data_IF_450888680493
#
_entry.id   IF_450888680493
#
_cell.length_a   1.000
_cell.length_b   1.000
_cell.length_c   1.000
_cell.angle_alpha   90.00
_cell.angle_beta   90.00
_cell.angle_gamma   90.00
#
_symmetry.space_group_name_H-M   'P 1'
#
loop_
_entity.id
_entity.type
_entity.pdbx_description
1 polymer ?
#
# COMPACT_ATOMS: atom_id res chain seq x y z
N UNK A 1 12.09 -0.95 44.68
CA UNK A 1 11.71 0.18 45.33
C UNK A 1 9.99 -0.01 45.40
N UNK A 2 9.50 -1.19 45.61
CA UNK A 2 8.22 -1.43 44.80
C UNK A 2 6.72 -1.29 45.47
N UNK A 3 7.22 -1.01 47.44
CA UNK A 3 6.17 -1.52 48.18
C UNK A 3 5.67 -0.03 48.00
N UNK A 4 4.32 0.17 47.53
CA UNK A 4 3.45 1.54 47.51
C UNK A 4 2.96 2.40 49.16
N UNK A 5 2.41 1.24 50.08
CA UNK A 5 2.38 1.37 50.90
C UNK A 5 3.19 1.78 51.37
N UNK A 6 4.60 1.75 51.69
CA UNK A 6 5.94 2.51 52.56
C UNK A 6 5.43 3.26 51.42
N UNK A 7 6.00 3.73 50.26
CA UNK A 7 6.05 4.90 50.11
C UNK A 7 4.97 6.26 50.24
N UNK A 8 3.44 5.85 50.29
CA UNK A 8 2.71 6.43 51.06
C UNK A 8 2.59 7.05 52.15
N UNK A 9 3.17 6.05 53.01
CA UNK A 9 3.64 6.03 54.78
C UNK A 9 5.04 7.07 54.69
N UNK A 10 5.44 6.83 53.78
CA UNK A 10 6.95 7.44 53.74
C UNK A 10 6.86 9.16 53.72
N UNK A 11 5.84 9.13 52.74
CA UNK A 11 4.94 10.75 52.06
C UNK A 11 4.13 11.32 53.14
N UNK A 12 3.47 10.69 53.65
CA UNK A 12 2.24 11.22 54.52
C UNK A 12 3.18 11.14 56.35
N UNK A 13 3.95 10.72 56.06
CA UNK A 13 4.85 10.59 57.45
C UNK A 13 4.08 9.98 58.42
N UNK A 14 3.26 8.77 58.22
CA UNK A 14 2.84 7.96 59.01
C UNK A 14 3.67 7.23 59.85
N UNK A 15 5.28 6.93 59.16
CA UNK A 15 5.95 6.05 58.96
C UNK A 15 6.96 6.31 60.46
N UNK A 16 6.71 7.71 60.94
CA UNK A 16 7.43 8.55 62.11
C UNK A 16 6.75 8.86 63.69
N UNK A 17 7.34 8.35 64.43
CA UNK A 17 6.85 8.76 65.67
C UNK A 17 6.50 10.13 66.18
N UNK A 18 7.16 10.89 65.28
CA UNK A 18 7.21 12.46 65.77
C UNK A 18 8.01 13.28 64.63
N UNK A 19 7.47 14.53 64.74
CA UNK A 19 7.46 15.23 63.53
C UNK A 19 9.06 15.99 63.33
N UNK A 20 9.89 15.73 64.44
CA UNK A 20 11.24 16.01 64.36
C UNK A 20 11.55 14.67 63.68
N UNK A 21 12.01 13.51 63.91
CA UNK A 21 12.43 12.83 63.01
C UNK A 21 12.11 12.58 61.51
N UNK A 22 10.63 13.26 61.69
CA UNK A 22 10.25 13.35 60.01
C UNK A 22 10.96 14.62 59.60
N UNK A 23 10.93 16.01 60.16
CA UNK A 23 12.15 16.44 59.51
C UNK A 23 13.30 16.60 59.37
N UNK A 24 14.09 15.96 60.24
CA UNK A 24 15.35 15.37 59.84
C UNK A 24 15.34 14.48 58.17
N UNK A 25 14.74 13.45 58.62
CA UNK A 25 14.16 12.57 57.58
C UNK A 25 14.15 13.43 56.00
N UNK A 26 13.17 14.43 55.96
CA UNK A 26 12.80 15.27 54.79
C UNK A 26 14.47 15.84 54.55
N UNK A 27 15.00 16.29 55.58
CA UNK A 27 16.00 16.98 55.01
C UNK A 27 17.25 16.13 54.20
N UNK A 28 17.41 15.06 54.64
CA UNK A 28 18.40 14.17 54.30
C UNK A 28 18.15 13.82 52.79
N UNK A 29 16.41 13.41 53.06
CA UNK A 29 16.20 12.88 51.76
C UNK A 29 15.83 14.08 50.32
N UNK A 30 15.73 15.42 50.90
CA UNK A 30 15.78 16.53 50.20
C UNK A 30 16.92 16.86 48.71
N UNK A 31 18.30 16.70 49.39
CA UNK A 31 19.12 16.33 47.90
C UNK A 31 18.87 15.41 46.89
N UNK A 32 18.38 14.07 47.17
CA UNK A 32 18.32 13.14 46.81
C UNK A 32 16.57 12.85 45.82
N UNK A 33 15.96 13.53 46.48
CA UNK A 33 14.53 14.07 45.56
C UNK A 33 14.92 15.24 44.51
N UNK A 34 15.98 15.98 44.73
CA UNK A 34 16.15 16.95 43.99
C UNK A 34 17.15 16.22 42.94
N UNK A 35 17.69 15.67 43.15
CA UNK A 35 18.38 14.85 41.78
C UNK A 35 17.82 13.55 41.16
N UNK A 36 16.86 13.21 41.89
CA UNK A 36 15.65 11.97 40.81
C UNK A 36 14.62 13.25 40.17
N UNK A 37 14.46 14.59 40.68
CA UNK A 37 13.92 15.59 39.66
C UNK A 37 14.32 15.75 38.76
N UNK A 38 16.03 15.77 38.75
CA UNK A 38 16.91 16.34 37.15
C UNK A 38 16.78 15.10 36.17
N UNK A 39 16.59 13.92 36.67
CA UNK A 39 16.19 12.56 35.52
C UNK A 39 15.19 12.77 34.64
N UNK A 40 15.03 13.00 33.31
CA UNK A 40 14.08 13.95 32.92
C UNK A 40 12.49 12.73 32.78
N UNK A 41 13.23 11.42 32.64
CA UNK A 41 12.17 10.63 32.30
C UNK A 41 11.53 10.12 33.55
N UNK A 42 12.15 10.18 34.89
CA UNK A 42 11.41 10.31 36.07
C UNK A 42 10.39 11.06 36.31
N UNK A 43 10.80 12.40 35.80
CA UNK A 43 10.02 13.68 36.31
C UNK A 43 8.44 13.59 35.40
N UNK A 44 8.56 13.00 34.17
CA UNK A 44 7.61 13.11 33.32
C UNK A 44 6.42 11.44 33.05
N UNK A 45 7.26 10.73 33.55
CA UNK A 45 6.72 9.05 33.80
C UNK A 45 5.37 9.28 34.19
N UNK A 46 4.28 8.49 33.84
CA UNK A 46 3.36 9.01 34.60
C UNK A 46 3.38 7.33 35.74
N UNK A 47 2.99 7.58 36.81
CA UNK A 47 3.19 6.68 38.11
C UNK A 47 1.83 5.98 38.74
N UNK A 48 1.99 4.73 38.66
CA UNK A 48 0.23 4.17 38.77
C UNK A 48 -0.09 4.05 40.16
N UNK A 49 1.03 5.06 40.99
CA UNK A 49 0.75 5.57 42.78
C UNK A 49 0.18 6.95 42.96
N UNK A 50 0.27 7.89 41.77
CA UNK A 50 0.14 9.14 41.87
C UNK A 50 -0.58 9.83 40.82
N UNK A 51 -1.52 10.38 41.47
CA UNK A 51 -2.88 11.84 40.91
C UNK A 51 -1.70 12.66 40.30
N UNK A 52 -1.55 12.71 39.03
CA UNK A 52 -0.25 13.81 38.54
C UNK A 52 -0.98 14.59 36.88
N UNK A 53 -2.41 15.05 37.11
CA UNK A 53 -2.57 15.79 35.40
C UNK A 53 -2.28 16.02 34.13
N UNK A 54 -0.19 16.58 35.05
CA UNK A 54 0.20 17.18 34.18
C UNK A 54 1.41 15.91 33.82
N UNK A 55 1.59 14.64 34.30
CA UNK A 55 2.25 13.63 33.88
C UNK A 55 1.78 13.09 32.73
N UNK A 56 0.03 12.68 33.17
CA UNK A 56 -0.64 12.12 31.75
C UNK A 56 -0.81 12.09 30.37
N UNK A 57 -0.53 13.42 29.94
CA UNK A 57 -0.26 13.92 28.50
C UNK A 57 1.76 14.62 28.60
N UNK A 58 1.97 14.29 29.55
CA UNK A 58 3.65 14.51 29.29
C UNK A 58 4.59 13.20 29.08
N UNK A 59 3.48 12.02 29.66
CA UNK A 59 3.87 10.64 29.42
C UNK A 59 4.08 9.94 27.99
N UNK A 60 3.31 10.48 27.51
CA UNK A 60 2.87 9.99 25.69
C UNK A 60 4.14 10.51 24.90
N UNK A 61 4.78 10.97 25.64
CA UNK A 61 5.85 11.70 24.46
C UNK A 61 7.45 11.06 25.37
N UNK A 62 7.33 10.51 25.87
CA UNK A 62 8.43 9.45 26.75
C UNK A 62 8.38 8.32 26.37
N UNK A 63 9.78 7.43 25.95
CA UNK A 63 9.65 6.00 24.84
C UNK A 63 10.73 5.50 25.60
N UNK A 64 10.40 4.21 26.01
CA UNK A 64 11.72 3.48 26.79
C UNK A 64 12.86 3.10 25.77
N UNK A 65 12.62 2.58 24.84
CA UNK A 65 13.44 2.42 23.45
C UNK A 65 13.23 2.88 22.39
N UNK A 66 14.19 2.20 21.01
CA UNK A 66 14.34 3.22 20.01
C UNK A 66 13.32 2.87 18.74
N UNK A 67 12.99 1.09 19.42
CA UNK A 67 12.12 0.37 18.41
C UNK A 67 10.84 0.92 18.81
N UNK A 68 10.05 1.25 20.08
CA UNK A 68 8.86 1.44 20.65
C UNK A 68 8.88 3.07 20.07
N UNK A 69 9.71 3.73 19.78
CA UNK A 69 9.32 5.16 19.43
C UNK A 69 8.98 4.95 18.13
N UNK A 70 9.99 4.48 17.30
CA UNK A 70 10.29 4.25 15.75
C UNK A 70 8.51 3.62 15.15
N UNK A 71 7.75 2.37 16.34
CA UNK A 71 6.66 2.04 15.88
C UNK A 71 5.27 2.98 16.25
N UNK A 72 5.39 3.66 17.53
CA UNK A 72 4.18 4.31 17.84
C UNK A 72 4.22 5.49 16.36
N UNK A 73 5.79 6.34 15.81
CA UNK A 73 5.50 7.26 15.09
C UNK A 73 5.04 6.76 13.82
N UNK A 74 5.57 5.24 13.33
CA UNK A 74 4.78 4.75 11.86
C UNK A 74 3.15 4.51 11.75
N UNK A 75 3.02 4.26 13.13
CA UNK A 75 1.33 4.26 13.37
C UNK A 75 0.56 5.23 13.21
N UNK A 76 1.40 6.78 14.18
CA UNK A 76 0.87 7.82 14.16
C UNK A 76 0.88 8.26 12.72
N UNK A 77 2.05 8.33 11.38
CA UNK A 77 2.14 9.23 10.55
C UNK A 77 1.14 8.65 9.68
N UNK A 78 0.81 6.86 9.28
CA UNK A 78 -0.54 6.28 8.68
C UNK A 78 -1.85 6.80 9.15
N UNK A 79 -2.12 6.27 10.68
CA UNK A 79 -3.82 7.07 11.62
C UNK A 79 -3.55 8.17 11.42
N UNK A 80 -2.72 9.30 12.15
CA UNK A 80 -2.66 10.45 12.30
C UNK A 80 -3.25 11.20 11.27
N UNK A 81 -2.25 11.25 10.36
CA UNK A 81 -2.51 11.73 8.85
C UNK A 81 -4.00 11.99 8.16
N UNK A 82 -4.37 10.62 8.16
CA UNK A 82 -5.70 10.36 8.06
C UNK A 82 -6.99 11.09 9.12
N UNK A 83 -6.64 10.87 9.62
CA UNK A 83 -7.47 11.82 11.04
C UNK A 83 -7.06 13.32 10.40
N UNK A 84 -6.34 13.86 11.13
CA UNK A 84 -5.86 15.18 11.07
C UNK A 84 -6.26 15.67 9.38
N UNK A 85 -6.59 15.04 8.46
CA UNK A 85 -7.15 15.51 7.22
C UNK A 85 -8.71 15.66 7.62
N UNK A 86 -9.23 14.60 7.91
CA UNK A 86 -10.77 13.95 8.34
C UNK A 86 -10.98 15.05 9.53
N UNK A 87 -10.57 16.08 10.30
CA UNK A 87 -10.82 16.19 11.75
C UNK A 87 -10.29 17.50 11.66
N UNK A 88 -9.12 18.22 10.99
CA UNK A 88 -8.21 19.27 11.27
C UNK A 88 -7.13 19.29 12.18
N UNK A 89 -5.95 19.89 11.92
CA UNK A 89 -4.77 20.07 13.01
C UNK A 89 -5.39 19.82 14.27
N UNK A 90 -5.81 21.75 14.79
CA UNK A 90 -6.56 21.57 15.94
C UNK A 90 -7.50 20.33 16.89
N UNK A 91 -8.31 19.96 16.00
CA UNK A 91 -8.88 18.31 16.92
C UNK A 91 -7.97 17.66 17.06
N UNK A 92 -7.17 17.11 16.13
CA UNK A 92 -6.21 16.30 16.11
C UNK A 92 -5.13 16.52 17.39
N UNK A 93 -4.91 17.69 16.95
CA UNK A 93 -4.49 17.81 18.63
C UNK A 93 -5.24 17.58 19.66
N UNK A 94 -5.59 18.03 20.00
CA UNK A 94 -6.97 18.03 21.48
C UNK A 94 -7.34 16.25 21.28
N UNK A 95 -7.57 15.70 20.08
CA UNK A 95 -8.03 14.45 20.38
C UNK A 95 -6.78 13.42 20.94
N UNK A 96 -5.21 13.70 20.43
CA UNK A 96 -4.36 12.74 20.90
C UNK A 96 -3.98 13.88 22.30
N UNK A 97 -3.77 14.13 22.56
CA UNK A 97 -3.74 15.21 24.13
C UNK A 97 -4.68 14.54 25.24
N UNK A 98 -6.06 14.89 24.87
CA UNK A 98 -7.52 14.31 25.85
C UNK A 98 -7.33 12.70 25.88
N UNK A 99 -7.36 12.06 24.92
CA UNK A 99 -6.91 10.76 24.55
C UNK A 99 -6.00 10.30 25.26
N UNK A 100 -4.58 10.51 25.21
CA UNK A 100 -3.34 10.35 25.97
C UNK A 100 -3.92 10.50 27.83
N UNK A 101 -4.43 11.74 27.66
CA UNK A 101 -4.84 11.59 28.87
C UNK A 101 -6.19 10.62 29.66
N UNK A 102 -6.66 9.75 28.43
CA UNK A 102 -7.67 9.42 29.17
C UNK A 102 -7.71 7.96 29.30
N UNK A 103 -7.10 7.53 28.42
CA UNK A 103 -5.40 6.12 28.34
C UNK A 103 -4.66 6.21 30.06
N UNK A 104 -4.27 7.59 30.09
CA UNK A 104 -3.54 7.58 30.99
C UNK A 104 -4.28 6.88 32.60
N UNK A 105 -5.48 7.81 32.30
CA UNK A 105 -6.51 7.70 33.55
C UNK A 105 -7.07 6.38 33.82
N UNK A 106 -7.39 5.62 32.76
CA UNK A 106 -7.98 4.13 33.02
C UNK A 106 -6.86 3.19 33.20
N UNK A 107 -5.38 3.61 33.15
CA UNK A 107 -4.16 2.94 33.61
C UNK A 107 -4.23 3.09 34.90
N UNK A 108 -4.33 4.86 35.54
CA UNK A 108 -4.18 4.84 36.90
C UNK A 108 -5.03 4.00 37.78
N UNK A 109 -6.25 3.74 37.20
CA UNK A 109 -7.39 3.32 38.17
C UNK A 109 -7.03 1.99 37.80
N UNK A 110 -6.83 1.33 37.01
CA UNK A 110 -6.87 0.05 36.82
C UNK A 110 -5.17 -0.88 37.70
N UNK A 111 -4.43 -0.16 37.68
CA UNK A 111 -2.95 -0.28 38.20
C UNK A 111 -2.85 0.11 39.44
N UNK A 112 -3.81 1.21 40.36
CA UNK A 112 -3.56 1.84 41.45
C UNK A 112 -2.92 0.98 42.64
N UNK A 113 -2.22 1.58 42.79
CA UNK A 113 -1.13 0.91 43.75
C UNK A 113 -0.50 0.35 43.64
N UNK A 114 -0.16 -0.04 42.10
CA UNK A 114 1.03 -1.39 41.83
C UNK A 114 2.03 -0.43 41.50
N UNK A 115 2.97 -1.39 41.31
CA UNK A 115 4.49 -0.66 40.96
C UNK A 115 4.74 -0.73 39.77
N UNK A 116 5.11 0.33 39.77
CA UNK A 116 5.88 0.74 38.23
C UNK A 116 5.01 2.50 37.49
N UNK A 117 4.59 2.42 36.69
CA UNK A 117 4.06 3.49 35.57
C UNK A 117 4.11 2.83 33.91
N UNK A 118 3.48 3.95 33.66
CA UNK A 118 3.19 4.36 31.87
C UNK A 118 4.01 5.28 31.14
N UNK A 119 4.40 5.00 30.42
CA UNK A 119 5.30 5.82 29.11
C UNK A 119 4.51 5.15 27.49
N UNK A 120 4.76 6.23 27.18
CA UNK A 120 4.76 5.81 25.32
C UNK A 120 3.10 6.55 24.64
N UNK A 121 3.59 7.06 23.23
CA UNK A 121 2.45 7.27 22.66
C UNK A 121 1.04 6.31 22.26
N UNK A 122 1.64 5.18 22.53
CA UNK A 122 0.38 3.93 22.67
C UNK A 122 -0.59 4.17 22.77
N UNK A 123 -1.13 4.90 24.29
CA UNK A 123 -2.17 5.05 24.52
C UNK A 123 -2.99 6.43 23.84
N UNK A 124 -2.34 7.03 23.78
CA UNK A 124 -2.67 8.25 22.67
C UNK A 124 -3.48 7.88 21.19
N UNK A 125 -2.14 7.10 20.54
CA UNK A 125 -2.61 6.30 19.37
C UNK A 125 -4.10 5.26 19.47
N UNK A 126 -3.98 4.32 20.46
CA UNK A 126 -5.05 3.43 20.53
C UNK A 126 -6.56 4.62 20.62
N UNK A 127 -6.68 6.02 21.48
CA UNK A 127 -7.09 6.52 21.19
C UNK A 127 -7.73 7.22 19.89
N UNK A 128 -6.65 7.54 18.99
CA UNK A 128 -6.94 7.86 17.69
C UNK A 128 -7.45 6.91 17.11
N UNK A 129 -6.76 5.70 16.96
CA UNK A 129 -7.46 4.03 16.35
C UNK A 129 -9.24 4.44 16.96
N UNK A 130 -9.93 4.55 18.43
CA UNK A 130 -10.99 4.71 18.81
C UNK A 130 -11.73 5.69 18.12
N UNK A 131 -11.19 6.84 18.02
CA UNK A 131 -11.98 7.93 17.26
C UNK A 131 -11.58 8.09 15.79
N UNK A 132 -10.73 6.89 14.79
CA UNK A 132 -11.20 7.24 14.07
C UNK A 132 -12.21 5.74 12.97
N UNK A 133 -12.43 5.15 13.99
CA UNK A 133 -13.23 3.80 14.12
C UNK A 133 -15.08 4.74 14.17
N UNK A 134 -15.28 5.75 15.20
CA UNK A 134 -16.23 6.52 14.74
C UNK A 134 -16.55 7.50 13.92
N UNK A 135 -15.60 8.25 13.47
CA UNK A 135 -15.06 9.20 12.57
C UNK A 135 -15.51 8.72 11.02
N UNK A 136 -15.44 7.48 10.96
CA UNK A 136 -15.27 6.68 9.60
C UNK A 136 -17.08 5.86 9.61
N UNK A 137 -16.92 5.31 11.03
CA UNK A 137 -18.25 4.82 11.39
C UNK A 137 -18.79 3.39 10.62
N UNK A 138 -19.88 3.60 9.73
CA UNK A 138 -20.04 2.19 8.87
C UNK A 138 -19.74 2.26 7.89
N UNK A 139 -18.55 3.34 6.97
CA UNK A 139 -18.33 2.68 5.58
C UNK A 139 -17.16 1.65 5.40
N UNK A 140 -17.15 1.27 4.19
CA UNK A 140 -16.42 -0.08 4.29
C UNK A 140 -15.05 0.25 4.03
N UNK A 141 -14.10 -0.48 4.46
CA UNK A 141 -12.68 -0.05 4.03
C UNK A 141 -11.94 -1.56 3.88
N UNK A 142 -11.31 -1.93 3.14
CA UNK A 142 -10.24 -2.71 3.32
C UNK A 142 -9.21 -2.66 3.91
N UNK A 143 -9.49 -3.90 4.77
CA UNK A 143 -8.56 -4.19 6.32
C UNK A 143 -7.44 -5.51 5.37
N UNK A 144 -6.36 -5.48 5.77
CA UNK A 144 -5.54 -6.55 5.57
C UNK A 144 -5.56 -7.34 6.29
N UNK A 145 -5.61 -8.34 5.99
CA UNK A 145 -5.08 -9.85 7.14
C UNK A 145 -4.40 -10.90 6.76
N UNK A 146 -3.76 -10.80 7.84
CA UNK A 146 -3.07 -12.07 7.62
C UNK A 146 -3.23 -13.27 8.86
N UNK A 147 -3.93 -14.33 8.38
CA UNK A 147 -3.69 -15.55 9.22
C UNK A 147 -3.59 -16.57 8.79
N UNK A 148 -2.05 -17.07 9.58
CA UNK A 148 -1.39 -18.15 8.92
C UNK A 148 -0.36 -17.97 7.87
N UNK A 149 -1.28 -18.20 6.93
CA UNK A 149 -0.67 -18.26 5.33
C UNK A 149 -1.64 -17.85 4.07
N UNK A 150 -2.59 -17.25 4.69
CA UNK A 150 -3.35 -16.44 3.79
C UNK A 150 -3.15 -15.00 3.70
N UNK A 151 -3.04 -14.35 3.18
CA UNK A 151 -3.03 -12.99 3.19
C UNK A 151 -4.37 -12.45 2.21
N UNK A 152 -5.11 -11.94 2.62
CA UNK A 152 -6.43 -11.25 1.42
C UNK A 152 -7.13 -9.84 2.13
N UNK A 153 -8.01 -9.52 1.57
CA UNK A 153 -8.20 -7.99 2.02
C UNK A 153 -9.83 -8.55 2.29
N UNK A 154 -10.05 -8.19 3.35
CA UNK A 154 -11.73 -7.92 3.90
C UNK A 154 -12.15 -6.73 4.00
N UNK A 155 -13.61 -6.44 3.74
CA UNK A 155 -14.11 -5.09 2.96
C UNK A 155 -15.16 -4.88 4.37
N UNK A 156 -15.18 -4.41 5.60
CA UNK A 156 -16.17 -4.34 6.75
C UNK A 156 -16.17 -3.24 6.83
N UNK A 157 -17.08 -2.73 7.53
CA UNK A 157 -17.44 -1.28 8.11
C UNK A 157 -16.50 -1.04 9.40
N UNK A 158 -15.72 0.06 9.37
CA UNK A 158 -14.59 0.31 10.18
C UNK A 158 -14.94 0.34 12.13
N UNK A 159 -16.37 0.92 11.86
CA UNK A 159 -16.74 0.53 13.46
C UNK A 159 -16.84 -0.71 14.52
N UNK A 160 -16.35 -1.80 13.05
CA UNK A 160 -16.16 -3.33 13.71
C UNK A 160 -15.44 -3.46 14.36
N UNK A 161 -14.18 -2.89 13.71
CA UNK A 161 -12.94 -3.30 14.49
C UNK A 161 -12.80 -1.99 15.89
N UNK A 162 -13.40 -1.24 16.33
CA UNK A 162 -13.43 -0.88 17.74
C UNK A 162 -13.90 -2.43 19.02
N UNK A 163 -14.89 -2.76 18.61
CA UNK A 163 -15.07 -3.80 19.41
C UNK A 163 -14.31 -4.83 19.64
N UNK A 164 -13.87 -5.30 18.14
CA UNK A 164 -12.84 -6.77 18.04
C UNK A 164 -11.18 -5.76 18.77
N UNK A 165 -10.99 -5.09 18.55
CA UNK A 165 -9.55 -4.64 18.99
C UNK A 165 -9.62 -4.40 20.76
N UNK A 166 -11.00 -3.44 21.07
CA UNK A 166 -11.25 -3.49 22.43
C UNK A 166 -11.12 -4.82 23.24
N UNK A 167 -11.81 -6.02 22.18
CA UNK A 167 -11.99 -7.14 23.08
C UNK A 167 -10.74 -7.80 23.51
N UNK A 168 -10.00 -7.65 21.98
CA UNK A 168 -8.42 -8.28 22.20
C UNK A 168 -7.55 -7.69 23.51
N UNK A 169 -7.47 -6.26 23.19
CA UNK A 169 -7.15 -5.89 24.61
C UNK A 169 -7.57 -6.46 26.15
N UNK A 170 -8.67 -6.34 25.92
CA UNK A 170 -9.20 -6.94 27.41
C UNK A 170 -8.99 -8.36 27.22
N UNK A 171 -9.16 -9.23 26.71
CA UNK A 171 -8.28 -10.33 26.83
C UNK A 171 -7.19 -10.40 26.90
N UNK A 172 -6.35 -9.91 25.96
CA UNK A 172 -5.07 -10.13 26.69
C UNK A 172 -4.58 -9.28 28.04
N UNK A 173 -5.65 -8.00 28.80
CA UNK A 173 -5.02 -7.92 29.91
C UNK A 173 -5.43 -8.88 31.12
N UNK A 174 -6.80 -9.38 30.68
CA UNK A 174 -7.24 -10.81 31.45
C UNK A 174 -6.02 -11.85 31.69
N UNK A 175 -5.26 -12.49 30.66
CA UNK A 175 -4.46 -13.27 30.12
C UNK A 175 -2.92 -12.93 30.41
N UNK A 176 -2.45 -12.03 30.40
CA UNK A 176 -1.27 -11.73 30.75
C UNK A 176 -0.91 -11.41 32.24
N UNK A 177 0.34 -12.29 32.34
CA UNK A 177 0.81 -12.30 33.50
C UNK A 177 1.80 -11.29 33.38
N UNK A 178 2.26 -11.01 32.23
CA UNK A 178 3.79 -10.14 32.19
C UNK A 178 3.23 -8.44 31.69
N UNK A 179 3.30 -7.69 32.73
CA UNK A 179 3.59 -6.19 32.58
C UNK A 179 4.54 -5.62 31.82
N UNK A 180 4.69 -5.82 30.47
CA UNK A 180 5.70 -5.37 30.06
C UNK A 180 4.76 -4.32 29.14
N UNK A 181 3.28 -5.08 28.64
CA UNK A 181 2.48 -3.95 27.71
C UNK A 181 1.23 -3.64 28.38
N UNK A 182 1.07 -2.49 27.88
CA UNK A 182 0.13 -1.87 29.01
C UNK A 182 -1.23 -1.50 28.06
N UNK A 183 -1.92 -2.90 28.13
CA UNK A 183 -2.98 -3.18 27.61
C UNK A 183 -4.38 -2.15 28.77
N UNK A 184 -4.14 -2.13 29.31
CA UNK A 184 -5.07 -0.92 29.89
C UNK A 184 -4.94 0.29 30.12
N UNK A 185 -3.85 0.46 29.69
CA UNK A 185 -3.82 2.45 28.42
C UNK A 185 -4.62 2.06 27.23
N UNK A 186 -4.15 1.09 26.55
CA UNK A 186 -4.58 0.75 25.21
C UNK A 186 -6.21 0.73 25.35
N UNK A 187 -7.20 0.03 26.07
CA UNK A 187 -8.15 0.12 26.11
C UNK A 187 -9.06 0.91 26.54
N UNK A 188 -8.04 2.08 27.70
CA UNK A 188 -8.82 3.35 27.82
C UNK A 188 -8.64 4.24 26.94
N UNK A 189 -7.58 4.30 26.01
CA UNK A 189 -7.14 5.20 24.79
C UNK A 189 -8.56 4.55 24.12
N UNK A 190 -8.68 3.62 23.40
CA UNK A 190 -9.71 3.11 22.72
C UNK A 190 -11.18 3.69 23.02
N UNK A 191 -11.66 3.49 24.05
CA UNK A 191 -12.44 4.02 24.72
C UNK A 191 -12.87 5.64 24.62
N UNK A 192 -11.91 6.29 25.33
CA UNK A 192 -12.05 7.62 25.60
C UNK A 192 -11.73 8.20 24.19
N UNK A 193 -10.93 7.49 23.28
CA UNK A 193 -11.11 8.21 21.75
C UNK A 193 -11.94 8.10 21.25
N UNK A 194 -12.65 6.49 21.13
CA UNK A 194 -14.48 6.62 20.82
C UNK A 194 -15.18 7.92 21.08
N UNK A 195 -15.58 7.72 22.71
CA UNK A 195 -16.22 9.17 22.98
C UNK A 195 -15.90 10.22 22.63
N UNK A 196 -14.65 10.80 22.10
CA UNK A 196 -14.03 11.93 21.86
C UNK A 196 -14.09 12.15 20.38
N UNK A 197 -14.24 10.81 19.68
CA UNK A 197 -14.68 11.08 18.70
C UNK A 197 -16.12 11.17 17.67
N UNK A 198 -17.25 10.41 19.00
CA UNK A 198 -18.33 10.59 18.50
C UNK A 198 -18.82 12.35 18.89
N UNK A 199 -18.33 12.67 19.70
CA UNK A 199 -18.62 14.14 20.28
C UNK A 199 -17.88 15.05 19.12
N UNK A 200 -16.87 15.04 18.32
CA UNK A 200 -16.20 15.50 16.92
C UNK A 200 -17.94 15.44 16.05
N UNK A 201 -17.83 13.99 16.02
CA UNK A 201 -19.40 13.88 14.93
C UNK A 201 -20.70 14.79 15.09
N UNK A 202 -20.93 14.78 16.52
CA UNK A 202 -21.69 15.39 16.62
C UNK A 202 -21.84 16.74 16.66
N UNK A 203 -20.82 17.46 17.15
CA UNK A 203 -20.36 18.59 16.86
C UNK A 203 -19.77 19.19 15.36
N UNK A 204 -20.20 17.89 14.55
CA UNK A 204 -20.12 18.08 13.11
C UNK A 204 -18.84 18.83 12.56
N UNK A 205 -17.77 18.23 13.36
CA UNK A 205 -16.67 19.16 13.72
C UNK A 205 -15.49 18.20 12.12
N UNK A 206 -15.94 16.85 11.94
CA UNK A 206 -15.81 16.15 10.73
C UNK A 206 -15.92 16.33 9.05
N UNK A 207 -14.62 16.47 8.53
CA UNK A 207 -14.71 16.55 6.95
C UNK A 207 -14.93 15.76 6.10
N UNK A 208 -16.40 15.56 5.80
CA UNK A 208 -17.44 14.53 4.92
C UNK A 208 -16.42 14.71 3.17
N UNK A 209 -16.03 15.95 3.07
CA UNK A 209 -15.23 15.74 1.51
C UNK A 209 -13.75 14.99 1.74
N UNK A 210 -12.75 15.39 2.72
CA UNK A 210 -12.08 14.57 2.63
C UNK A 210 -12.13 12.84 2.74
N UNK A 211 -12.74 12.72 3.75
CA UNK A 211 -12.96 11.40 4.06
C UNK A 211 -13.78 10.61 2.81
N UNK A 212 -14.74 11.23 1.97
CA UNK A 212 -15.11 10.54 0.72
C UNK A 212 -13.80 10.55 -0.53
N UNK A 213 -13.20 11.94 -0.35
CA UNK A 213 -12.02 11.50 -1.17
C UNK A 213 -10.62 10.60 -0.91
N UNK A 214 -10.52 10.17 0.57
CA UNK A 214 -10.07 9.34 0.91
C UNK A 214 -9.91 7.66 0.57
N UNK A 215 -11.45 7.43 0.17
CA UNK A 215 -12.49 6.47 -0.24
C UNK A 215 -11.57 6.49 -1.64
N UNK A 216 -11.65 7.29 -2.45
CA UNK A 216 -11.34 7.47 -3.78
C UNK A 216 -9.48 6.73 -3.99
N UNK A 217 -8.65 7.39 -3.12
CA UNK A 217 -7.04 7.03 -3.36
C UNK A 217 -7.25 5.32 -2.47
N UNK A 218 -8.44 4.72 -1.90
CA UNK A 218 -8.25 3.51 -2.12
C UNK A 218 -8.03 2.53 -2.95
N UNK A 219 -6.95 1.89 -2.99
CA UNK A 219 -6.45 1.60 -4.93
C UNK A 219 -6.95 1.12 -5.84
N UNK A 220 -7.12 1.55 -6.59
CA UNK A 220 -8.35 1.47 -7.44
C UNK A 220 -8.72 -0.21 -7.90
N UNK A 221 -10.07 -0.42 -7.09
CA UNK A 221 -10.23 -1.75 -7.60
C UNK A 221 -11.07 -1.87 -8.67
N UNK A 222 -11.21 -0.73 -9.52
CA UNK A 222 -12.02 -1.36 -10.90
C UNK A 222 -11.32 -2.90 -11.51
N UNK A 223 -10.45 -2.59 -11.31
CA UNK A 223 -9.15 -3.88 -12.10
C UNK A 223 -9.92 -5.46 -10.98
N UNK A 224 -9.58 -5.24 -10.11
CA UNK A 224 -10.44 -6.64 -9.42
C UNK A 224 -11.66 -6.84 -9.72
N UNK A 225 -12.80 -5.91 -9.64
CA UNK A 225 -14.39 -5.72 -10.07
C UNK A 225 -14.18 -6.43 -11.49
N UNK A 226 -13.50 -5.91 -12.32
CA UNK A 226 -13.50 -6.45 -13.61
C UNK A 226 -13.05 -7.83 -13.55
N UNK A 227 -11.93 -8.34 -13.38
CA UNK A 227 -11.59 -9.43 -13.08
C UNK A 227 -13.18 -10.86 -12.96
N UNK A 228 -13.93 -10.01 -11.62
CA UNK A 228 -15.06 -10.95 -10.92
C UNK A 228 -15.95 -11.59 -12.31
N UNK A 229 -16.17 -10.06 -12.95
CA UNK A 229 -16.89 -10.05 -14.12
C UNK A 229 -17.05 -10.96 -14.95
N UNK A 230 -15.27 -11.26 -15.75
CA UNK A 230 -15.12 -11.66 -16.60
C UNK A 230 -15.28 -13.63 -16.32
N UNK A 231 -14.91 -13.89 -15.01
CA UNK A 231 -15.31 -15.28 -14.54
C UNK A 231 -16.75 -15.97 -14.67
N UNK A 232 -18.18 -15.08 -14.30
CA UNK A 232 -18.89 -15.83 -14.98
C UNK A 232 -19.54 -15.14 -16.05
N UNK A 233 -18.76 -14.32 -16.75
CA UNK A 233 -19.10 -14.10 -18.28
C UNK A 233 -19.70 -12.80 -18.60
N UNK A 234 -20.34 -12.17 -17.22
CA UNK A 234 -21.02 -10.69 -17.28
C UNK A 234 -20.32 -9.61 -17.87
N UNK A 235 -19.95 -10.28 -19.38
CA UNK A 235 -18.56 -9.52 -19.82
C UNK A 235 -19.51 -7.60 -20.41
N UNK A 236 -21.00 -7.41 -20.13
CA UNK A 236 -21.23 -5.84 -20.12
C UNK A 236 -20.96 -5.13 -19.10
N UNK A 237 -20.84 -5.85 -17.89
CA UNK A 237 -20.34 -5.24 -16.51
C UNK A 237 -18.93 -4.92 -16.51
N UNK A 238 -18.39 -6.05 -16.96
CA UNK A 238 -16.61 -6.20 -17.19
C UNK A 238 -16.26 -5.21 -18.07
N UNK A 239 -16.83 -5.37 -19.04
CA UNK A 239 -16.46 -3.91 -20.22
C UNK A 239 -16.48 -2.39 -20.20
N UNK A 240 -17.96 -1.59 -19.01
CA UNK A 240 -17.84 -0.76 -18.89
C UNK A 240 -16.59 -0.20 -17.99
N UNK A 241 -15.98 -1.35 -16.41
CA UNK A 241 -15.00 -0.88 -16.01
C UNK A 241 -13.66 -0.58 -16.49
N UNK A 242 -13.78 -1.45 -17.46
CA UNK A 242 -12.49 -1.86 -18.67
C UNK A 242 -12.16 -0.91 -19.26
N UNK A 243 -13.33 -0.40 -19.95
CA UNK A 243 -13.53 0.83 -20.62
C UNK A 243 -12.84 2.52 -19.72
N UNK A 244 -13.31 2.36 -18.71
CA UNK A 244 -12.49 3.25 -17.85
C UNK A 244 -11.31 3.64 -17.68
N UNK A 245 -11.16 1.90 -16.94
CA UNK A 245 -9.38 2.31 -16.84
C UNK A 245 -8.31 2.23 -17.81
N UNK A 246 -8.88 2.27 -19.46
CA UNK A 246 -8.55 2.11 -20.32
C UNK A 246 -8.28 3.72 -20.83
N UNK A 247 -9.52 4.32 -20.36
CA UNK A 247 -9.36 5.88 -20.75
C UNK A 247 -8.50 6.55 -20.05
N UNK A 248 -7.99 6.33 -18.44
CA UNK A 248 -7.01 6.85 -17.51
C UNK A 248 -5.56 6.19 -18.15
N UNK A 249 -5.56 4.61 -18.32
CA UNK A 249 -4.69 3.85 -18.29
C UNK A 249 -3.97 3.44 -19.91
N UNK A 250 -4.10 4.45 -20.67
CA UNK A 250 -4.29 3.84 -22.31
C UNK A 250 -2.69 2.92 -22.80
N UNK A 251 -1.89 2.79 -22.07
CA UNK A 251 -0.55 1.95 -22.35
C UNK A 251 -0.94 0.59 -21.17
N UNK A 252 -1.90 0.76 -20.15
CA UNK A 252 -1.70 -0.74 -19.13
C UNK A 252 -2.09 -1.88 -20.10
N UNK A 253 -1.17 -2.98 -20.57
CA UNK A 253 -1.29 -3.82 -21.34
C UNK A 253 -2.44 -4.92 -21.03
N UNK A 254 -2.22 -5.20 -19.79
CA UNK A 254 -3.11 -6.14 -18.90
C UNK A 254 -5.00 -5.82 -19.18
N UNK A 255 -5.24 -4.49 -19.38
CA UNK A 255 -6.47 -3.64 -19.03
C UNK A 255 -6.92 -4.01 -21.32
N UNK A 256 -5.79 -3.56 -21.70
CA UNK A 256 -6.18 -3.78 -22.85
C UNK A 256 -6.29 -5.53 -23.37
N UNK A 257 -5.73 -6.13 -22.63
CA UNK A 257 -5.71 -7.54 -23.09
C UNK A 257 -7.03 -8.51 -22.55
N UNK A 258 -7.34 -8.01 -21.45
CA UNK A 258 -8.75 -7.96 -20.59
C UNK A 258 -9.90 -8.02 -21.33
N UNK A 259 -9.69 -6.47 -21.80
CA UNK A 259 -11.10 -5.65 -22.97
C UNK A 259 -10.97 -7.01 -24.41
N UNK A 260 -9.63 -6.95 -24.79
CA UNK A 260 -9.88 -8.16 -25.94
C UNK A 260 -10.51 -9.58 -25.55
N UNK A 261 -10.50 -9.73 -24.51
CA UNK A 261 -11.12 -11.07 -24.11
C UNK A 261 -12.26 -11.37 -23.97
N UNK A 262 -12.79 -10.09 -23.00
CA UNK A 262 -14.49 -9.49 -22.79
C UNK A 262 -14.96 -9.14 -24.16
N UNK A 263 -14.67 -8.59 -24.71
CA UNK A 263 -15.35 -8.40 -26.38
C UNK A 263 -15.28 -9.82 -27.29
N UNK A 264 -14.43 -10.80 -26.99
CA UNK A 264 -14.22 -11.62 -27.78
C UNK A 264 -15.46 -12.62 -27.20
N UNK A 265 -15.21 -12.71 -25.80
CA UNK A 265 -16.52 -14.22 -24.76
C UNK A 265 -17.65 -13.14 -25.39
N UNK A 266 -17.88 -11.87 -25.54
CA UNK A 266 -19.31 -11.42 -25.99
C UNK A 266 -19.69 -11.73 -27.30
N UNK A 267 -18.78 -12.42 -28.17
CA UNK A 267 -19.14 -12.73 -29.39
C UNK A 267 -19.16 -10.81 -30.25
N UNK A 268 -18.19 -10.10 -29.84
CA UNK A 268 -18.41 -8.72 -30.57
C UNK A 268 -17.35 -8.90 -30.98
N UNK A 269 -16.76 -9.13 -32.50
CA UNK A 269 -15.39 -9.23 -32.96
C UNK A 269 -15.40 -8.27 -33.75
N UNK A 270 -15.91 -7.22 -34.26
CA UNK A 270 -15.37 -5.83 -34.24
C UNK A 270 -14.62 -5.05 -33.21
N UNK A 271 -15.35 -5.18 -31.81
CA UNK A 271 -14.69 -4.38 -30.64
C UNK A 271 -13.56 -5.35 -30.51
N UNK A 272 -13.65 -6.53 -30.31
CA UNK A 272 -11.97 -7.26 -30.32
C UNK A 272 -11.48 -7.36 -30.95
N UNK A 273 -11.54 -7.11 -32.58
CA UNK A 273 -10.55 -6.61 -33.40
C UNK A 273 -10.32 -5.20 -32.67
N UNK A 274 -10.76 -4.14 -32.85
CA UNK A 274 -10.49 -2.96 -31.82
C UNK A 274 -9.29 -3.03 -30.89
N UNK A 275 -9.64 -3.88 -29.72
CA UNK A 275 -8.75 -3.96 -28.54
C UNK A 275 -7.47 -4.67 -29.12
N UNK A 276 -7.56 -5.38 -29.64
CA UNK A 276 -6.70 -6.34 -30.33
C UNK A 276 -5.51 -5.38 -30.98
N UNK A 277 -5.94 -4.53 -31.71
CA UNK A 277 -4.99 -3.24 -32.75
C UNK A 277 -4.40 -2.69 -31.44
N UNK A 278 -5.08 -2.01 -30.67
CA UNK A 278 -4.54 -1.24 -29.40
C UNK A 278 -3.11 -1.82 -28.59
N UNK A 279 -3.88 -3.30 -28.32
CA UNK A 279 -2.98 -4.55 -27.39
C UNK A 279 -1.69 -4.63 -28.41
N UNK A 280 -1.33 -4.41 -29.86
CA UNK A 280 -0.75 -5.17 -30.64
C UNK A 280 0.29 -3.71 -30.32
N UNK A 281 -0.10 -2.37 -30.98
CA UNK A 281 0.76 -1.50 -30.79
C UNK A 281 1.64 -0.96 -28.94
N UNK A 282 1.02 -1.88 -28.21
CA UNK A 282 1.38 -1.26 -27.05
C UNK A 282 2.92 -1.77 -27.18
N UNK A 283 4.17 -1.07 -26.31
CA UNK A 283 5.38 -1.18 -25.83
C UNK A 283 5.60 -2.54 -25.53
N UNK A 284 6.53 -3.40 -25.46
CA UNK A 284 7.08 -4.70 -25.13
C UNK A 284 9.01 -4.21 -24.47
N UNK A 285 9.03 -4.73 -23.37
CA UNK A 285 10.48 -4.72 -22.77
C UNK A 285 10.88 -5.52 -22.37
N UNK A 286 10.05 -6.67 -22.44
CA UNK A 286 10.26 -8.41 -22.82
C UNK A 286 10.13 -9.34 -23.51
N UNK A 287 10.96 -10.53 -23.84
CA UNK A 287 9.96 -11.28 -24.54
C UNK A 287 8.70 -12.36 -23.99
N UNK A 288 8.57 -12.40 -22.66
CA UNK A 288 7.72 -12.86 -22.33
C UNK A 288 6.20 -12.01 -22.38
N UNK A 289 6.59 -10.48 -22.67
CA UNK A 289 5.21 -9.74 -22.85
C UNK A 289 5.09 -9.78 -24.23
N UNK A 290 5.79 -9.87 -25.07
CA UNK A 290 6.02 -9.75 -26.64
C UNK A 290 5.38 -11.41 -26.89
N UNK A 291 5.47 -12.41 -26.26
CA UNK A 291 4.63 -13.36 -26.67
C UNK A 291 2.77 -13.47 -26.29
N UNK A 292 2.81 -12.75 -25.13
CA UNK A 292 1.23 -12.71 -25.04
C UNK A 292 0.71 -11.88 -26.39
N UNK A 293 1.22 -10.80 -26.71
CA UNK A 293 1.06 -10.24 -28.20
C UNK A 293 0.76 -11.37 -29.43
N UNK A 294 1.42 -11.76 -29.63
CA UNK A 294 1.72 -12.96 -30.69
C UNK A 294 0.90 -13.62 -30.36
N UNK A 295 0.64 -14.58 -29.02
CA UNK A 295 -0.60 -15.53 -28.85
C UNK A 295 -1.58 -14.90 -29.56
N UNK A 296 -2.56 -13.06 -29.12
CA UNK A 296 -3.72 -12.41 -29.39
C UNK A 296 -2.96 -12.42 -30.68
N UNK A 297 -2.20 -11.96 -32.21
CA UNK A 297 -2.48 -12.10 -32.82
C UNK A 297 -2.53 -13.56 -33.95
N UNK A 298 -1.61 -14.53 -33.00
CA UNK A 298 -1.95 -16.10 -33.90
C UNK A 298 -3.69 -16.67 -33.49
N UNK A 299 -4.11 -16.20 -32.24
CA UNK A 299 -5.42 -16.26 -32.33
C UNK A 299 -6.70 -15.29 -33.39
N UNK A 300 -6.63 -14.37 -33.69
CA UNK A 300 -6.89 -13.33 -34.92
C UNK A 300 -6.55 -14.46 -35.84
N UNK A 301 -5.64 -14.57 -36.12
CA UNK A 301 -4.79 -15.56 -37.50
C UNK A 301 -5.50 -16.80 -37.52
N UNK A 302 -6.46 -17.61 -36.63
CA UNK A 302 -7.13 -18.93 -36.55
C UNK A 302 -8.15 -18.35 -37.14
N UNK A 303 -8.57 -17.56 -36.92
CA UNK A 303 -10.27 -17.35 -37.33
C UNK A 303 -10.04 -16.19 -38.82
N UNK A 304 -9.02 -16.22 -39.60
CA UNK A 304 -8.84 -15.53 -40.59
C UNK A 304 -8.81 -13.51 -40.23
N UNK A 305 -9.06 -13.41 -39.27
CA UNK A 305 -9.17 -11.83 -39.48
C UNK A 305 -7.67 -11.24 -39.26
N UNK A 306 -7.65 -10.06 -40.48
CA UNK A 306 -6.18 -9.53 -40.48
C UNK A 306 -6.33 -8.22 -39.53
N UNK A 307 -5.64 -7.96 -38.80
CA UNK A 307 -5.09 -6.24 -38.14
C UNK A 307 -4.46 -5.36 -38.95
N UNK A 308 -4.14 -4.41 -38.55
CA UNK A 308 -4.00 -3.30 -39.31
C UNK A 308 -2.39 -3.44 -39.50
N UNK A 309 -1.99 -2.74 -40.78
CA UNK A 309 -0.58 -2.93 -40.71
C UNK A 309 -0.05 -1.92 -39.30
N UNK A 310 -0.38 -0.72 -39.09
CA UNK A 310 0.24 -0.62 -37.91
C UNK A 310 0.73 -1.26 -36.93
N UNK A 311 -0.72 -2.16 -36.20
CA UNK A 311 -0.18 -3.36 -35.34
C UNK A 311 0.79 -4.31 -35.77
N UNK A 312 0.59 -4.52 -36.83
CA UNK A 312 1.84 -5.97 -37.73
C UNK A 312 3.22 -4.55 -37.45
N UNK A 313 2.79 -3.86 -38.05
CA UNK A 313 4.78 -3.33 -37.96
C UNK A 313 5.53 -2.86 -36.37
N UNK A 314 4.38 -2.43 -35.48
CA UNK A 314 4.78 -2.60 -33.72
C UNK A 314 5.19 -4.00 -33.57
N UNK A 315 4.36 -5.00 -33.48
CA UNK A 315 4.24 -6.53 -33.36
C UNK A 315 5.69 -7.00 -33.84
N UNK A 316 6.08 -6.74 -34.98
CA UNK A 316 7.70 -7.07 -35.74
C UNK A 316 8.60 -6.21 -35.08
N UNK A 317 8.38 -5.29 -34.94
CA UNK A 317 9.31 -4.50 -34.02
C UNK A 317 9.66 -4.74 -32.54
N UNK A 318 8.53 -5.34 -31.91
CA UNK A 318 8.56 -5.64 -30.79
C UNK A 318 9.67 -7.25 -29.88
N UNK A 319 9.11 -7.98 -31.98
CA UNK A 319 9.74 -8.92 -31.82
C UNK A 319 11.20 -9.20 -31.59
N UNK A 320 11.65 -7.88 -32.61
CA UNK A 320 13.16 -7.53 -32.67
C UNK A 320 13.94 -7.42 -32.23
N UNK A 321 13.31 -6.44 -31.15
CA UNK A 321 14.09 -5.61 -30.24
C UNK A 321 14.26 -6.89 -28.80
N UNK A 322 12.95 -7.51 -28.70
CA UNK A 322 13.44 -8.66 -27.44
C UNK A 322 13.59 -9.89 -27.72
N UNK A 323 14.57 -9.81 -28.72
CA UNK A 323 15.00 -11.11 -29.46
C UNK A 323 14.15 -12.35 -29.78
N UNK A 324 12.98 -11.91 -30.26
CA UNK A 324 12.06 -13.31 -30.83
C UNK A 324 12.25 -13.20 -32.67
N UNK A 325 13.28 -13.39 -33.08
CA UNK A 325 13.71 -13.39 -34.35
C UNK A 325 13.05 -14.25 -34.90
N UNK A 326 12.65 -15.22 -34.97
CA UNK A 326 12.66 -16.42 -35.49
C UNK A 326 10.46 -16.10 -35.71
N UNK A 327 10.55 -15.39 -34.62
CA UNK A 327 8.74 -14.63 -34.90
C UNK A 327 8.62 -14.05 -35.99
N UNK A 328 9.35 -12.91 -35.36
CA UNK A 328 9.65 -11.74 -36.42
C UNK A 328 9.72 -11.74 -38.00
N UNK A 329 10.56 -12.99 -38.52
CA UNK A 329 10.56 -13.70 -39.42
C UNK A 329 9.41 -14.07 -40.13
N UNK A 330 8.63 -14.36 -39.51
CA UNK A 330 7.46 -15.68 -39.77
C UNK A 330 6.58 -13.95 -39.99
N UNK A 331 6.45 -13.42 -38.97
CA UNK A 331 5.34 -12.46 -39.32
C UNK A 331 5.93 -11.09 -40.06
N UNK A 332 7.47 -11.72 -40.77
CA UNK A 332 7.33 -10.64 -42.10
C UNK A 332 6.68 -11.61 -43.75
N UNK A 333 7.24 -13.21 -43.53
CA UNK A 333 6.44 -13.54 -44.57
C UNK A 333 4.85 -13.56 -45.06
N UNK A 334 3.86 -13.51 -43.55
CA UNK A 334 2.69 -13.51 -43.67
C UNK A 334 2.48 -12.02 -44.29
N UNK A 335 2.82 -10.87 -43.67
CA UNK A 335 2.44 -9.40 -43.98
C UNK A 335 3.23 -9.43 -45.66
N UNK A 336 3.89 -10.01 -46.11
CA UNK A 336 4.28 -9.63 -47.71
C UNK A 336 3.66 -8.92 -48.48
N UNK A 337 2.28 -9.72 -48.69
CA UNK A 337 1.09 -8.89 -49.66
C UNK A 337 0.79 -7.93 -49.59
N UNK A 338 0.80 -7.32 -47.91
CA UNK A 338 0.23 -6.08 -47.73
C UNK A 338 1.15 -5.16 -47.17
N UNK A 339 2.05 -5.18 -46.77
CA UNK A 339 3.10 -4.43 -46.74
C UNK A 339 3.77 -3.61 -47.82
N UNK A 340 4.26 -2.13 -48.27
CA UNK A 340 5.01 -1.69 -49.10
C UNK A 340 6.10 -2.18 -48.88
N UNK A 341 6.75 -2.27 -50.52
CA UNK A 341 7.64 -3.45 -50.50
C UNK A 341 9.12 -2.59 -50.14
N UNK A 342 9.15 -0.79 -50.27
CA UNK A 342 10.37 -0.22 -49.33
C UNK A 342 10.41 -0.27 -47.60
N UNK A 343 9.11 -0.46 -47.16
CA UNK A 343 9.35 -0.58 -45.59
C UNK A 343 9.34 -2.15 -45.48
N UNK A 344 9.26 -2.82 -46.48
CA UNK A 344 9.04 -4.81 -45.79
C UNK A 344 10.59 -5.05 -46.58
N UNK A 345 11.53 -4.32 -47.80
CA UNK A 345 13.18 -4.18 -47.48
C UNK A 345 13.49 -3.68 -46.31
N UNK A 346 13.02 -2.49 -45.22
CA UNK A 346 13.63 -2.03 -44.23
C UNK A 346 13.40 -3.27 -43.08
N UNK A 347 11.99 -3.77 -42.61
CA UNK A 347 12.41 -4.22 -42.22
C UNK A 347 12.74 -5.93 -41.81
N UNK A 348 12.77 -6.30 -43.33
CA UNK A 348 14.11 -7.54 -43.34
C UNK A 348 15.72 -7.06 -43.20
N UNK A 349 15.48 -5.53 -43.52
CA UNK A 349 16.96 -5.45 -43.40
C UNK A 349 17.34 -5.18 -42.07
N UNK A 350 16.44 -4.33 -41.22
CA UNK A 350 16.72 -4.56 -39.48
C UNK A 350 16.73 -5.64 -38.79
N UNK A 351 16.03 -6.55 -39.45
CA UNK A 351 16.06 -8.34 -38.55
C UNK A 351 17.37 -8.64 -39.32
N UNK A 352 17.99 -8.64 -40.60
CA UNK A 352 19.14 -9.07 -40.53
C UNK A 352 20.82 -8.93 -39.82
N UNK A 353 20.58 -7.25 -40.02
CA UNK A 353 21.17 -6.43 -38.44
C UNK A 353 21.18 -7.02 -37.23
N UNK A 354 19.81 -7.37 -36.25
CA UNK A 354 20.01 -8.02 -35.29
C UNK A 354 20.05 -9.12 -34.91
N UNK A 355 20.12 -10.19 -36.38
CA UNK A 355 20.80 -11.40 -36.34
C UNK A 355 22.60 -11.29 -36.25
N UNK A 356 22.86 -10.35 -36.81
CA UNK A 356 24.12 -10.33 -36.29
C UNK A 356 24.86 -9.90 -35.24
N UNK A 357 23.98 -9.06 -34.53
CA UNK A 357 24.65 -8.95 -33.30
C UNK A 357 24.19 -9.80 -32.47
N UNK A 358 23.74 -10.75 -32.33
CA UNK A 358 23.59 -11.95 -31.63
C UNK A 358 24.61 -13.01 -32.16
N UNK A 359 25.87 -13.22 -32.92
CA UNK A 359 26.49 -13.50 -33.63
C UNK A 359 26.39 -14.90 -34.49
N UNK A 360 24.75 -14.53 -34.56
CA UNK A 360 24.51 -15.41 -35.84
C UNK A 360 24.85 -15.27 -37.25
N UNK A 361 26.35 -15.72 -37.66
CA UNK A 361 26.67 -15.07 -38.81
C UNK A 361 25.67 -15.85 -40.23
N UNK A 362 25.36 -17.04 -39.98
CA UNK A 362 24.45 -18.16 -41.02
C UNK A 362 23.36 -17.27 -41.46
N UNK A 363 22.30 -16.71 -40.17
CA UNK A 363 21.40 -16.34 -40.32
C UNK A 363 21.37 -14.75 -41.38
N UNK A 364 22.50 -14.33 -40.69
CA UNK A 364 22.68 -12.82 -41.55
C UNK A 364 22.96 -12.68 -42.69
N UNK A 365 23.89 -13.80 -43.28
CA UNK A 365 23.90 -13.64 -45.12
C UNK A 365 23.44 -14.05 -45.51
N UNK A 366 22.06 -15.17 -45.04
CA UNK A 366 21.01 -15.55 -45.46
C UNK A 366 19.36 -14.29 -45.68
N UNK A 367 19.85 -13.89 -44.43
CA UNK A 367 18.79 -12.56 -44.92
C UNK A 367 19.06 -11.13 -45.65
N UNK A 368 20.43 -11.01 -45.75
CA UNK A 368 20.46 -10.42 -46.49
C UNK A 368 20.73 -10.70 -47.77
N UNK A 369 21.21 -11.49 -48.48
CA UNK A 369 20.60 -12.12 -49.53
C UNK A 369 19.68 -12.22 -49.86
N UNK A 370 18.31 -12.39 -49.08
CA UNK A 370 17.35 -12.56 -49.39
C UNK A 370 16.91 -10.44 -49.74
N UNK A 371 17.07 -10.02 -48.67
CA UNK A 371 17.22 -8.39 -49.57
C UNK A 371 17.59 -8.14 -50.61
N UNK A 372 18.61 -8.72 -51.06
CA UNK A 372 19.00 -7.95 -52.62
C UNK A 372 18.59 -9.25 -53.96
N UNK A 373 17.71 -10.01 -53.44
CA UNK A 373 16.92 -10.72 -54.58
C UNK A 373 15.90 -10.35 -54.42
N UNK A 374 15.18 -9.65 -53.58
CA UNK A 374 14.08 -9.58 -53.20
C UNK A 374 13.46 -8.38 -53.69
N UNK A 375 14.54 -7.65 -53.07
CA UNK A 375 14.19 -5.75 -53.11
C UNK A 375 15.52 -5.29 -53.72
N UNK A 376 15.65 -5.61 -55.16
CA UNK A 376 17.16 -4.76 -55.88
C UNK A 376 16.94 -3.55 -55.82
N UNK A 377 15.93 -3.12 -56.31
CA UNK A 377 15.59 -1.48 -56.63
C UNK A 377 15.78 -0.66 -54.99
N UNK A 378 15.61 -1.10 -54.01
CA UNK A 378 15.47 -0.43 -52.58
C UNK A 378 16.89 -0.45 -52.23
N UNK A 379 17.02 1.09 -51.46
CA UNK A 379 18.48 1.54 -50.91
C UNK A 379 18.94 0.55 -49.75
N UNK A 380 18.29 -0.25 -49.23
CA UNK A 380 18.75 -1.29 -48.13
C UNK A 380 19.52 -2.57 -49.25
N UNK A 381 19.13 -2.46 -50.47
CA UNK A 381 20.24 -3.53 -50.89
C UNK A 381 21.47 -3.48 -51.28
N UNK A 382 21.80 -2.16 -51.54
CA UNK A 382 23.21 -1.43 -51.43
C UNK A 382 23.68 -1.41 -50.63
N UNK A 383 22.94 -1.52 -49.31
CA UNK A 383 23.37 -1.23 -47.93
C UNK A 383 23.89 -3.08 -47.53
N UNK A 384 22.66 -4.02 -48.06
CA UNK A 384 22.63 -5.28 -47.72
C UNK A 384 24.60 -5.97 -49.12
N UNK A 385 24.63 -5.32 -49.82
CA UNK A 385 25.58 -6.09 -50.63
C UNK A 385 27.10 -5.01 -49.80
N UNK A 386 27.29 -4.14 -49.66
CA UNK A 386 28.21 -3.89 -48.47
C UNK A 386 28.39 -4.15 -47.80
N UNK A 387 27.90 -5.06 -46.85
CA UNK A 387 27.30 -5.25 -45.21
C UNK A 387 27.99 -7.26 -45.97
N UNK A 388 28.24 -7.65 -47.00
CA UNK A 388 28.11 -9.26 -47.12
C UNK A 388 29.44 -9.12 -47.85
N UNK A 389 30.59 -7.95 -48.36
CA UNK A 389 31.50 -7.62 -49.07
C UNK A 389 32.35 -7.76 -48.18
N UNK A 390 31.96 -6.87 -47.18
CA UNK A 390 32.73 -5.90 -46.32
C UNK A 390 33.07 -7.15 -44.46
N UNK A 391 32.37 -7.59 -43.91
CA UNK A 391 31.96 -7.99 -42.68
C UNK A 391 31.03 -9.15 -42.53
#
# INVERSE_FOLDING_TARGET
MHDVAFEQALRSGSLFKDEEHLREWRALRAPYDTWLSKIFTLRHVQRSFEWSPVRMPTATFLHGSFDHLLGNMLFLLALGTLLEGAIGSGWFLLLYLLGGFGASLASLWWRWGEPGGGLGASGAIAALMGAFCVVWGRRRVRFFYWFFVVFNYARGPVILLLPVWLGWELYSLASSDNGSVAFDAHAGGLVSGALLGALLVALRRSRPAFIEGSEAVGVDDRWERAQRHLGPMENADAESLLAALAGEQPHNRDVALARCRAARHAGRSQDSLRHAEVLLTLQTHSAEQTRVQLAVADELGKVKIAYGLPARRALIAACVRNGLLADAERLLKEGELCTPRDELAQQWFVLALRYAELQDGAQRTRLLRQVLDQFPEQGQANKARFLLENG
#
